data_IF_544964080418
#
_entry.id   IF_544964080418
#
_cell.length_a   1.000
_cell.length_b   1.000
_cell.length_c   1.000
_cell.angle_alpha   90.00
_cell.angle_beta   90.00
_cell.angle_gamma   90.00
#
_symmetry.space_group_name_H-M   'P 1'
#
loop_
_entity.id
_entity.type
_entity.pdbx_description
1 polymer ?
#
# COMPACT_ATOMS: atom_id res chain seq x y z
N UNK A 1 13.38 0.30 11.37
CA UNK A 1 12.59 0.18 9.84
C UNK A 1 12.49 -0.34 8.86
N UNK A 2 11.34 -1.70 8.79
CA UNK A 2 11.67 -2.79 8.11
C UNK A 2 10.23 -2.07 7.14
N UNK A 3 10.52 -2.70 5.74
CA UNK A 3 9.44 -2.89 4.91
C UNK A 3 8.93 -3.69 4.30
N UNK A 4 7.92 -4.19 3.37
CA UNK A 4 8.26 -5.52 2.80
C UNK A 4 8.20 -5.63 1.84
N UNK A 5 8.61 -6.48 0.64
CA UNK A 5 8.09 -6.25 -0.80
C UNK A 5 7.98 -7.47 -1.87
N UNK A 6 6.96 -7.77 -2.10
CA UNK A 6 6.93 -8.89 -3.15
C UNK A 6 7.20 -8.31 -4.53
N UNK A 7 8.07 -9.29 -5.27
CA UNK A 7 8.33 -9.41 -6.43
C UNK A 7 7.66 -10.49 -7.63
N UNK A 8 6.59 -9.82 -8.52
CA UNK A 8 5.43 -10.72 -9.41
C UNK A 8 6.21 -10.45 -10.87
N UNK A 9 6.73 -11.83 -11.50
CA UNK A 9 7.78 -11.82 -12.56
C UNK A 9 6.96 -12.83 -13.44
N UNK A 10 6.66 -12.25 -14.55
CA UNK A 10 5.86 -13.04 -15.30
C UNK A 10 4.51 -13.31 -15.74
N UNK A 11 3.69 -12.43 -14.86
CA UNK A 11 2.30 -12.94 -14.41
C UNK A 11 1.31 -12.31 -15.37
N UNK A 12 1.30 -11.61 -15.65
CA UNK A 12 0.56 -10.44 -17.17
C UNK A 12 -0.62 -10.47 -16.23
N UNK A 13 -0.07 -9.30 -15.18
CA UNK A 13 -1.52 -8.81 -14.42
C UNK A 13 -1.12 -7.65 -14.48
N UNK A 14 -2.22 -6.77 -14.75
CA UNK A 14 -2.25 -5.08 -14.53
C UNK A 14 -1.76 -4.66 -13.34
N UNK A 15 -0.76 -3.82 -12.89
CA UNK A 15 -0.55 -3.22 -11.95
C UNK A 15 -1.57 -2.03 -11.38
N UNK A 16 -2.64 -1.89 -12.45
CA UNK A 16 -3.54 -0.89 -11.89
C UNK A 16 -5.03 -1.88 -11.18
N UNK A 17 -4.97 -3.22 -11.70
CA UNK A 17 -5.84 -3.61 -11.03
C UNK A 17 -5.72 -4.23 -9.46
N UNK A 18 -3.67 -4.20 -9.33
CA UNK A 18 -2.99 -4.71 -8.15
C UNK A 18 -3.52 -3.53 -7.05
N UNK A 19 -3.22 -2.14 -7.62
CA UNK A 19 -4.40 -1.04 -6.94
C UNK A 19 -5.43 -0.99 -6.48
N UNK A 20 -6.50 -1.59 -7.33
CA UNK A 20 -7.61 -1.42 -6.83
C UNK A 20 -8.15 -2.25 -5.93
N UNK A 21 -7.30 -3.63 -5.75
CA UNK A 21 -7.57 -4.42 -4.88
C UNK A 21 -7.15 -4.00 -3.52
N UNK A 22 -5.67 -3.48 -3.65
CA UNK A 22 -5.87 -2.67 -2.26
C UNK A 22 -5.94 -1.22 -1.83
N UNK A 23 -6.86 -1.02 -2.80
CA UNK A 23 -7.64 -0.13 -2.37
C UNK A 23 -9.07 -0.49 -1.78
N UNK A 24 -9.63 -1.67 -2.18
CA UNK A 24 -11.02 -2.22 -2.07
C UNK A 24 -10.38 -2.64 -0.33
N UNK A 25 -9.08 -3.35 -0.14
CA UNK A 25 -9.19 -4.38 1.03
C UNK A 25 -9.11 -3.14 2.50
N UNK A 26 -7.95 -1.66 2.01
CA UNK A 26 -8.33 -0.62 3.12
C UNK A 26 -9.29 -0.18 3.09
N UNK A 27 -10.54 0.05 2.12
CA UNK A 27 -11.41 0.63 2.05
C UNK A 27 -13.18 -0.73 2.97
N UNK A 28 -12.63 -1.42 2.71
CA UNK A 28 -13.57 -2.83 3.25
C UNK A 28 -13.05 -2.92 5.12
N UNK A 29 -11.45 -2.61 5.03
CA UNK A 29 -11.29 -2.53 6.82
C UNK A 29 -11.79 -0.96 7.27
N UNK A 30 -12.38 -0.57 6.86
CA UNK A 30 -12.64 0.91 7.27
C UNK A 30 -12.31 2.02 7.31
N UNK A 31 -11.09 2.46 6.10
CA UNK A 31 -9.86 3.35 6.09
C UNK A 31 -10.45 4.19 5.36
N UNK A 32 -10.12 5.67 5.66
CA UNK A 32 -9.81 6.56 4.54
C UNK A 32 -8.71 6.00 3.78
N UNK A 33 -9.17 6.13 2.64
CA UNK A 33 -7.55 5.82 1.05
C UNK A 33 -7.73 6.75 0.02
N UNK A 34 -6.41 6.71 -0.41
CA UNK A 34 -6.28 7.83 -1.32
C UNK A 34 -5.47 6.91 -2.46
N UNK A 35 -5.77 7.04 -3.62
CA UNK A 35 -5.14 6.78 -5.19
C UNK A 35 -4.35 7.02 -5.58
N UNK A 36 -2.96 6.89 -6.02
CA UNK A 36 -2.68 8.22 -7.02
C UNK A 36 -1.87 6.80 -8.24
N UNK A 37 -1.67 7.28 -9.74
CA UNK A 37 -1.23 6.98 -10.38
C UNK A 37 0.34 8.00 -10.31
N UNK A 38 1.43 7.26 -10.64
CA UNK A 38 2.51 8.10 -11.16
C UNK A 38 2.71 7.37 -12.94
N UNK A 39 4.47 8.30 -13.37
CA UNK A 39 5.00 7.62 -14.24
C UNK A 39 4.87 6.17 -14.72
N UNK A 40 5.45 5.84 -13.38
CA UNK A 40 6.50 3.96 -13.49
C UNK A 40 5.48 2.95 -12.78
N UNK A 41 3.99 3.51 -12.39
CA UNK A 41 3.24 2.65 -11.27
C UNK A 41 1.60 3.34 -10.21
N UNK A 42 1.90 2.65 -9.23
CA UNK A 42 0.48 3.45 -8.15
C UNK A 42 0.73 3.57 -6.88
N UNK A 43 0.27 4.11 -6.10
CA UNK A 43 0.52 4.34 -4.92
C UNK A 43 -0.94 4.35 -4.20
N UNK A 44 -0.64 3.58 -3.33
CA UNK A 44 -2.32 3.89 -1.80
C UNK A 44 -1.80 4.22 -1.20
N UNK A 45 -2.43 4.81 -0.30
CA UNK A 45 -2.00 5.45 0.98
C UNK A 45 -3.74 5.34 1.45
N UNK A 46 -3.57 4.63 3.10
CA UNK A 46 -4.73 4.40 3.56
C UNK A 46 -4.67 4.89 5.23
N UNK A 47 -5.15 5.79 5.87
CA UNK A 47 -5.15 6.19 7.35
C UNK A 47 -6.47 6.10 7.95
N UNK A 48 -6.48 5.57 9.19
CA UNK A 48 -7.73 5.43 9.97
C UNK A 48 -7.91 6.92 10.27
N UNK A 49 -9.38 6.95 10.04
CA UNK A 49 -10.33 8.38 10.23
C UNK A 49 -11.00 8.60 11.77
N UNK A 50 -11.16 9.61 11.89
CA UNK A 50 -12.32 9.77 12.83
C UNK A 50 -11.65 9.52 14.47
N UNK A 51 -12.47 8.48 15.17
CA UNK A 51 -12.77 8.45 16.50
C UNK A 51 -10.76 7.49 16.84
N UNK A 52 -10.48 6.52 16.04
CA UNK A 52 -9.20 5.61 16.22
C UNK A 52 -8.30 6.69 15.44
N UNK A 53 -7.95 7.64 15.69
CA UNK A 53 -7.20 8.92 15.81
C UNK A 53 -5.83 8.59 16.50
N UNK A 54 -6.50 8.45 18.07
CA UNK A 54 -6.20 7.92 19.16
C UNK A 54 -4.66 6.74 19.15
N UNK A 55 -4.47 5.93 18.30
CA UNK A 55 -3.65 4.56 18.34
C UNK A 55 -2.36 5.32 17.39
N UNK A 56 -2.51 5.59 16.27
CA UNK A 56 -1.51 6.11 15.80
C UNK A 56 -1.30 7.72 15.73
N UNK A 57 0.42 7.84 15.35
CA UNK A 57 0.90 9.17 15.56
C UNK A 57 -0.17 10.08 14.12
N UNK A 58 -0.79 10.93 14.52
CA UNK A 58 -1.86 11.85 14.05
C UNK A 58 -1.24 12.27 12.24
N UNK A 59 -0.41 11.54 11.40
CA UNK A 59 0.07 12.16 10.09
C UNK A 59 0.38 10.49 9.70
N UNK A 60 0.38 9.28 9.93
CA UNK A 60 0.70 8.02 9.37
C UNK A 60 -0.31 7.92 8.61
N UNK A 61 0.04 6.99 7.52
CA UNK A 61 -0.60 6.23 6.52
C UNK A 61 0.20 4.78 5.91
N UNK A 62 -0.62 4.02 6.13
CA UNK A 62 0.20 2.53 5.26
C UNK A 62 -0.11 3.09 3.90
N UNK A 63 1.10 2.50 3.38
CA UNK A 63 1.39 3.33 1.90
C UNK A 63 1.67 1.36 0.96
N UNK A 64 0.92 1.60 -0.09
CA UNK A 64 1.20 0.68 -0.72
C UNK A 64 2.13 1.36 -2.48
N UNK A 65 3.18 0.50 -2.96
CA UNK A 65 3.39 1.06 -4.02
C UNK A 65 3.64 -0.41 -4.82
N UNK A 66 3.32 0.15 -6.24
CA UNK A 66 3.17 -0.84 -6.87
C UNK A 66 3.38 -0.51 -8.44
N UNK A 67 4.82 -0.71 -8.50
CA UNK A 67 5.96 -0.53 -9.25
C UNK A 67 6.13 -1.26 -10.35
N UNK A 68 5.73 -1.09 -11.73
CA UNK A 68 6.48 -2.02 -12.70
C UNK A 68 5.33 -2.13 -14.06
N UNK A 69 5.33 -3.12 -14.42
CA UNK A 69 4.88 -3.26 -15.67
C UNK A 69 3.58 -4.59 -15.48
N UNK A 70 3.08 -4.93 -16.63
CA UNK A 70 2.17 -6.59 -16.58
C UNK A 70 2.57 -7.48 -16.43
N UNK A 71 3.85 -7.25 -17.01
CA UNK A 71 4.62 -8.63 -16.85
C UNK A 71 5.46 -8.87 -15.84
N UNK A 72 6.34 -7.76 -15.21
CA UNK A 72 6.94 -8.05 -14.08
C UNK A 72 6.58 -6.69 -12.99
N UNK A 73 6.26 -6.62 -11.77
CA UNK A 73 5.78 -5.88 -11.26
C UNK A 73 6.46 -5.91 -9.75
N UNK A 74 6.70 -4.86 -8.58
CA UNK A 74 7.01 -5.14 -7.36
C UNK A 74 5.87 -4.35 -6.59
N UNK A 75 5.43 -5.02 -5.56
CA UNK A 75 4.66 -4.60 -4.39
C UNK A 75 5.26 -3.76 -3.20
N UNK A 76 5.54 -2.95 -2.78
CA UNK A 76 6.20 -2.62 -1.63
C UNK A 76 5.30 -2.26 -0.66
N UNK A 77 5.23 -2.74 0.83
CA UNK A 77 4.54 -2.12 1.58
C UNK A 77 4.84 -1.70 2.94
N UNK A 78 4.53 -0.52 3.77
CA UNK A 78 5.15 -0.26 4.96
C UNK A 78 4.22 0.80 5.17
N UNK A 79 4.79 1.67 6.18
CA UNK A 79 3.92 3.09 6.83
C UNK A 79 4.63 4.27 6.13
N UNK A 80 4.19 5.44 5.95
CA UNK A 80 4.94 6.68 5.60
C UNK A 80 4.14 8.26 6.31
N UNK A 81 4.45 9.05 5.89
CA UNK A 81 3.41 10.13 6.33
C UNK A 81 2.27 10.21 5.10
N UNK A 82 1.21 10.42 5.90
CA UNK A 82 -0.57 10.53 4.92
C UNK A 82 0.14 12.25 4.38
N UNK A 83 0.33 12.02 2.88
CA UNK A 83 0.18 13.22 1.87
C UNK A 83 -0.98 13.39 1.90
N UNK A 84 -1.53 14.89 2.20
CA UNK A 84 -2.34 16.01 1.91
C UNK A 84 -2.38 16.10 0.63
N UNK A 85 -3.44 15.08 -0.62
CA UNK A 85 -3.52 15.37 -1.92
C UNK A 85 -1.75 14.49 -2.67
N UNK A 86 -2.07 13.50 -2.88
CA UNK A 86 -1.47 12.64 -3.90
C UNK A 86 -0.91 13.55 -5.36
N UNK A 87 -0.32 14.81 -5.01
CA UNK A 87 0.15 15.38 -6.59
C UNK A 87 1.42 14.36 -7.26
N UNK A 88 0.98 15.03 -8.70
CA UNK A 88 2.51 14.34 -9.50
C UNK A 88 3.91 13.74 -8.66
N UNK A 89 4.34 15.17 -8.22
CA UNK A 89 5.98 15.21 -7.22
C UNK A 89 5.96 14.34 -6.32
N UNK A 90 4.62 14.53 -5.48
CA UNK A 90 4.49 13.58 -4.15
C UNK A 90 4.78 12.04 -4.35
N UNK A 91 3.98 11.64 -5.16
CA UNK A 91 3.64 10.19 -5.95
C UNK A 91 5.09 9.71 -6.30
N UNK A 92 5.87 10.51 -7.23
CA UNK A 92 7.16 10.15 -7.71
C UNK A 92 8.36 10.11 -6.64
N UNK A 93 7.90 10.68 -5.43
CA UNK A 93 8.72 11.20 -4.56
C UNK A 93 8.47 9.78 -3.95
N UNK A 94 7.18 8.98 -3.28
CA UNK A 94 7.05 7.61 -2.90
C UNK A 94 7.66 6.34 -3.64
N UNK A 95 7.45 6.80 -5.07
CA UNK A 95 7.71 5.73 -6.16
C UNK A 95 9.53 5.12 -6.01
N UNK A 96 10.03 6.23 -5.50
CA UNK A 96 11.50 6.25 -5.92
C UNK A 96 11.75 6.43 -4.38
N UNK A 97 11.38 6.13 -3.14
CA UNK A 97 11.77 6.21 -1.99
C UNK A 97 11.71 5.27 -1.04
N UNK A 98 13.14 5.18 -0.06
CA UNK A 98 13.10 4.13 0.69
C UNK A 98 12.54 4.17 1.98
N UNK A 99 11.65 5.52 1.91
CA UNK A 99 11.42 5.93 3.35
C UNK A 99 10.04 5.23 3.62
N UNK A 100 9.76 4.49 3.32
CA UNK A 100 8.35 3.60 3.47
C UNK A 100 8.81 2.39 4.33
N UNK A 101 8.21 2.19 5.44
CA UNK A 101 8.80 1.66 6.72
C UNK A 101 7.40 1.31 7.79
N UNK A 102 7.63 -0.05 8.14
CA UNK A 102 7.38 -0.59 9.32
C UNK A 102 8.05 0.23 10.32
N UNK A 103 7.16 0.68 11.35
CA UNK A 103 8.00 1.50 12.52
C UNK A 103 7.39 0.64 13.73
N UNK A 104 8.91 0.39 14.80
CA UNK A 104 8.99 -0.85 16.18
C UNK A 104 8.07 -0.21 17.14
N UNK A 105 6.92 -0.04 17.17
CA UNK A 105 6.32 0.90 18.26
C UNK A 105 5.13 -0.21 18.91
N UNK A 106 4.95 0.00 19.98
CA UNK A 106 3.60 -1.32 21.13
C UNK A 106 2.84 -1.14 19.48
N UNK A 107 2.08 0.06 18.98
CA UNK A 107 0.68 -0.50 17.83
C UNK A 107 1.22 -1.16 16.59
N UNK A 108 2.71 -1.41 16.20
CA UNK A 108 3.09 -2.27 15.78
C UNK A 108 2.22 -3.68 15.08
N UNK A 109 1.69 -3.98 16.18
CA UNK A 109 1.26 -5.89 16.32
C UNK A 109 -0.13 -5.20 15.24
N UNK A 110 -1.08 -4.76 15.70
CA UNK A 110 -2.11 -3.97 14.55
C UNK A 110 -1.17 -4.04 13.18
N UNK A 111 -0.07 -3.51 13.10
CA UNK A 111 0.15 -3.07 11.35
C UNK A 111 0.73 -4.55 10.64
N UNK A 112 1.47 -4.85 12.06
CA UNK A 112 1.48 -6.47 10.86
C UNK A 112 0.79 -7.33 10.51
N UNK A 113 -0.42 -7.47 11.52
CA UNK A 113 -1.66 -8.13 11.39
C UNK A 113 -2.45 -7.20 10.03
N UNK A 114 -2.44 -6.34 9.88
CA UNK A 114 -3.39 -5.25 8.12
C UNK A 114 -2.02 -6.02 7.25
N UNK A 115 -0.90 -5.71 7.28
CA UNK A 115 -0.01 -6.34 6.70
C UNK A 115 -0.31 -7.71 6.22
N UNK A 116 -0.14 -8.71 6.93
CA UNK A 116 0.33 -9.98 7.28
C UNK A 116 -1.84 -10.31 6.03
N UNK A 117 -2.81 -9.92 6.42
CA UNK A 117 -4.13 -10.05 5.85
C UNK A 117 -3.70 -9.08 4.58
N UNK A 118 -3.56 -8.11 4.19
CA UNK A 118 -3.44 -7.35 2.87
C UNK A 118 -2.26 -8.69 2.15
N UNK A 119 -1.40 -9.20 2.26
CA UNK A 119 -0.73 -9.91 1.68
C UNK A 119 -1.43 -11.23 1.11
N UNK A 120 -2.30 -11.87 2.19
CA UNK A 120 -3.08 -13.03 2.00
C UNK A 120 -4.03 -12.78 0.98
N UNK A 121 -4.43 -11.69 1.38
CA UNK A 121 -5.81 -10.98 0.33
C UNK A 121 -5.08 -10.72 -0.74
N UNK A 122 -4.05 -9.77 -1.54
CA UNK A 122 -3.44 -10.56 -2.63
C UNK A 122 -3.31 -11.61 -3.04
N UNK A 123 -2.70 -12.34 -2.27
CA UNK A 123 -2.07 -13.79 -2.56
C UNK A 123 -3.49 -14.88 -3.44
N UNK A 124 -4.37 -14.52 -2.35
CA UNK A 124 -5.46 -15.32 -2.68
C UNK A 124 -6.28 -14.74 -4.76
N UNK A 125 -5.98 -13.32 -4.41
CA UNK A 125 -6.70 -12.71 -5.54
C UNK A 125 -6.07 -12.93 -6.83
N UNK A 126 -4.55 -12.70 -6.78
CA UNK A 126 -3.59 -13.31 -7.58
C UNK A 126 -3.66 -14.63 -8.13
N UNK A 127 -3.93 -15.42 -7.12
CA UNK A 127 -3.77 -17.06 -7.57
C UNK A 127 -5.18 -17.42 -8.02
N UNK A 128 -6.25 -17.06 -7.90
CA UNK A 128 -7.73 -17.19 -8.75
C UNK A 128 -7.74 -16.17 -9.95
N UNK A 129 -6.66 -15.96 -10.42
CA UNK A 129 -6.73 -15.35 -11.25
C UNK A 129 -7.44 -13.98 -11.31
N UNK A 130 -7.04 -12.58 -11.37
CA UNK A 130 -7.83 -11.79 -11.01
C UNK A 130 -8.91 -11.41 -12.36
N UNK A 131 -10.27 -11.79 -11.15
CA UNK A 131 -11.44 -11.54 -11.86
C UNK A 131 -11.84 -10.03 -12.40
#
# INVERSE_FOLDING_TARGET
MRYTIREYNSKNIDPQKVSDLVEQFFKEEGFIVQTAKGSKGYVVQARKGGFFRTILAMNRAFTAVIDGDKDDFTVKLGVAEWLADLGMAAIESLLLSPAIAFIEVPEALWTFEIEHQLWHFLENQLQLGIQ
#
